data_IF_294195422432
#
_entry.id   IF_294195422432
#
_cell.length_a   1.000
_cell.length_b   1.000
_cell.length_c   1.000
_cell.angle_alpha   90.00
_cell.angle_beta   90.00
_cell.angle_gamma   90.00
#
_symmetry.space_group_name_H-M   'P 1'
#
loop_
_entity.id
_entity.type
_entity.pdbx_description
1 polymer ?
#
# COMPACT_ATOMS: atom_id res chain seq x y z
N UNK A 1 15.46 2.45 -1.37
CA UNK A 1 15.24 1.97 -3.03
C UNK A 1 15.75 3.09 -3.67
N UNK A 2 16.61 2.60 -4.78
CA UNK A 2 17.35 3.63 -5.87
C UNK A 2 16.63 4.25 -6.74
N UNK A 3 16.82 5.64 -7.57
CA UNK A 3 16.02 6.01 -8.31
C UNK A 3 15.90 5.49 -9.79
N UNK A 4 17.38 4.93 -9.69
CA UNK A 4 17.57 3.80 -11.06
C UNK A 4 16.76 2.64 -11.40
N UNK A 5 16.42 2.25 -10.41
CA UNK A 5 15.23 1.14 -10.24
C UNK A 5 14.11 1.63 -10.65
N UNK A 6 13.34 2.44 -10.29
CA UNK A 6 12.22 2.87 -10.93
C UNK A 6 11.92 3.19 -12.40
N UNK A 7 11.03 2.91 -13.03
CA UNK A 7 10.59 3.13 -14.29
C UNK A 7 10.09 4.88 -14.50
N UNK A 8 10.31 5.25 -15.64
CA UNK A 8 10.37 6.99 -15.81
C UNK A 8 8.27 7.27 -15.50
N UNK A 9 7.54 6.53 -15.10
CA UNK A 9 5.63 6.46 -14.90
C UNK A 9 6.37 6.56 -13.25
N UNK A 10 6.84 5.59 -12.59
CA UNK A 10 7.55 5.85 -10.88
C UNK A 10 8.09 6.80 -10.64
N UNK A 11 8.90 7.45 -11.54
CA UNK A 11 9.73 8.37 -10.89
C UNK A 11 9.15 9.37 -10.96
N UNK A 12 8.42 9.86 -11.75
CA UNK A 12 7.78 10.97 -12.08
C UNK A 12 7.03 11.13 -11.11
N UNK A 13 6.14 9.89 -10.66
CA UNK A 13 5.11 9.67 -9.82
C UNK A 13 5.76 10.37 -8.35
N UNK A 14 6.28 9.67 -7.86
CA UNK A 14 7.49 9.88 -6.86
C UNK A 14 8.41 11.19 -6.73
N UNK A 15 8.27 12.13 -7.97
CA UNK A 15 9.09 13.47 -8.32
C UNK A 15 7.71 14.06 -7.49
N UNK A 16 6.46 13.67 -7.96
CA UNK A 16 5.50 15.04 -7.69
C UNK A 16 5.42 15.08 -6.05
N UNK A 17 5.18 13.92 -5.55
CA UNK A 17 5.52 13.42 -3.99
C UNK A 17 6.34 13.87 -3.19
N UNK A 18 7.67 13.79 -3.68
CA UNK A 18 8.72 14.94 -3.36
C UNK A 18 8.85 16.61 -3.05
N UNK A 19 8.13 16.75 -4.14
CA UNK A 19 8.05 17.99 -4.46
C UNK A 19 6.66 18.53 -3.47
N UNK A 20 5.47 17.60 -3.09
CA UNK A 20 4.91 18.23 -2.33
C UNK A 20 5.19 18.43 -0.99
N UNK A 21 6.31 17.21 -0.85
CA UNK A 21 7.27 17.36 0.66
C UNK A 21 8.08 18.19 0.74
N UNK A 22 8.12 19.14 0.01
CA UNK A 22 9.76 20.00 -0.28
C UNK A 22 10.38 19.60 -0.59
N UNK A 23 10.91 18.36 -0.68
CA UNK A 23 11.98 17.77 -1.04
C UNK A 23 12.40 17.68 -2.02
N UNK A 24 14.27 16.58 -2.29
CA UNK A 24 14.25 16.31 -3.48
C UNK A 24 14.04 14.58 -3.54
N UNK A 25 13.51 14.04 -4.69
CA UNK A 25 13.26 12.98 -5.41
C UNK A 25 14.35 11.72 -4.41
N UNK A 26 15.98 12.15 -4.56
CA UNK A 26 16.40 11.22 -3.54
C UNK A 26 16.00 10.89 -1.99
N UNK A 27 15.86 12.25 -1.47
CA UNK A 27 15.65 12.35 -0.45
C UNK A 27 14.43 11.89 0.19
N UNK A 28 12.95 12.01 -1.02
CA UNK A 28 12.39 11.10 -0.57
C UNK A 28 11.89 9.85 -0.34
N UNK A 29 13.07 9.10 -1.59
CA UNK A 29 12.98 7.68 -1.53
C UNK A 29 13.77 7.34 -0.50
N UNK A 30 14.77 7.59 -0.06
CA UNK A 30 15.31 7.31 1.39
C UNK A 30 14.47 7.28 2.73
N UNK A 31 13.75 8.59 2.85
CA UNK A 31 12.29 8.52 3.80
C UNK A 31 11.15 7.82 3.59
N UNK A 32 11.41 7.42 2.36
CA UNK A 32 10.18 6.36 2.52
C UNK A 32 10.54 4.90 2.43
N UNK A 33 11.59 4.86 2.40
CA UNK A 33 12.27 3.31 2.46
C UNK A 33 12.37 3.27 4.27
N UNK A 34 12.53 4.39 5.23
CA UNK A 34 12.90 4.36 6.40
C UNK A 34 11.38 4.52 6.52
N UNK A 35 10.54 4.93 6.24
CA UNK A 35 8.99 4.69 6.93
C UNK A 35 8.63 3.27 6.62
N UNK A 36 8.91 2.89 5.63
CA UNK A 36 8.23 1.27 5.20
C UNK A 36 8.86 0.20 6.23
N UNK A 37 10.09 0.41 6.60
CA UNK A 37 10.80 -0.76 7.67
C UNK A 37 9.82 -0.03 8.71
N UNK A 38 9.59 1.13 9.19
CA UNK A 38 9.04 1.54 10.63
C UNK A 38 7.65 0.99 10.50
N UNK A 39 6.67 0.91 9.17
CA UNK A 39 5.80 0.47 9.33
C UNK A 39 5.42 -0.93 9.02
N UNK A 40 6.56 -1.55 8.43
CA UNK A 40 6.02 -3.29 8.42
C UNK A 40 6.16 -3.44 9.51
N UNK A 41 6.79 -3.27 10.63
CA UNK A 41 6.43 -3.39 12.19
C UNK A 41 5.61 -2.78 12.74
N UNK A 42 4.91 -2.41 12.78
CA UNK A 42 3.47 -1.69 12.70
C UNK A 42 2.23 -2.35 11.97
N UNK A 43 2.47 -2.83 10.91
CA UNK A 43 1.52 -3.61 10.31
C UNK A 43 1.02 -4.89 10.59
N UNK A 44 2.42 -5.53 11.29
CA UNK A 44 2.18 -6.94 11.59
C UNK A 44 1.83 -6.80 13.41
N UNK A 45 1.32 -5.50 13.57
CA UNK A 45 0.93 -5.39 14.54
C UNK A 45 -1.12 -5.24 14.72
N UNK A 46 -1.10 -4.58 13.94
CA UNK A 46 -2.68 -4.41 13.53
C UNK A 46 -2.91 -5.60 12.60
N UNK A 47 -2.35 -6.68 11.78
CA UNK A 47 -3.25 -7.54 11.71
C UNK A 47 -3.41 -8.59 12.58
N UNK A 48 -3.10 -8.44 13.74
CA UNK A 48 -3.55 -9.54 14.89
C UNK A 48 -4.91 -8.97 15.38
N UNK A 49 -5.71 -8.14 14.87
CA UNK A 49 -7.20 -7.30 15.44
C UNK A 49 -7.87 -7.58 14.14
N UNK A 50 -7.36 -8.48 13.11
CA UNK A 50 -8.67 -9.07 12.35
C UNK A 50 -9.44 -9.89 13.43
N UNK A 51 -10.74 -8.77 13.40
CA UNK A 51 -11.95 -8.72 13.91
C UNK A 51 -13.02 -9.70 12.53
N UNK A 52 -13.29 -10.64 12.73
CA UNK A 52 -13.84 -11.37 12.11
C UNK A 52 -14.78 -11.01 10.72
N UNK A 53 -13.90 -11.19 9.59
CA UNK A 53 -13.86 -10.24 8.23
C UNK A 53 -15.83 -10.92 7.74
N UNK A 54 -16.54 -9.82 8.04
CA UNK A 54 -18.32 -9.94 7.57
C UNK A 54 -17.60 -10.16 5.71
N UNK A 55 -18.50 -11.27 5.87
CA UNK A 55 -18.29 -11.42 3.82
C UNK A 55 -18.82 -10.43 3.13
N UNK A 56 -18.24 -10.19 2.08
CA UNK A 56 -17.84 -8.81 1.28
C UNK A 56 -18.41 -9.27 0.43
N UNK A 57 -18.95 -8.32 -0.27
CA UNK A 57 -19.95 -7.64 -1.74
C UNK A 57 -19.90 -9.55 -2.64
N UNK A 58 -18.63 -9.84 -3.05
CA UNK A 58 -18.35 -10.90 -3.85
C UNK A 58 -18.86 -12.18 -2.97
N UNK A 59 -18.49 -12.32 -2.09
CA UNK A 59 -18.69 -13.51 -1.05
C UNK A 59 -20.53 -13.89 -1.02
N UNK A 60 -21.32 -12.97 -0.83
CA UNK A 60 -22.63 -12.37 -0.85
C UNK A 60 -23.28 -13.11 -2.41
N UNK A 61 -22.69 -12.71 -3.46
CA UNK A 61 -23.15 -13.02 -4.55
C UNK A 61 -22.87 -14.10 -4.73
N UNK A 62 -21.57 -14.51 -4.85
CA UNK A 62 -21.35 -16.43 -4.91
C UNK A 62 -22.34 -17.52 -4.35
N UNK A 63 -22.74 -17.05 -2.93
CA UNK A 63 -23.68 -17.50 -2.12
C UNK A 63 -24.94 -17.99 -2.66
N UNK A 64 -25.52 -16.51 -3.54
CA UNK A 64 -26.76 -16.66 -4.14
C UNK A 64 -26.66 -17.44 -5.28
N UNK A 65 -25.74 -17.41 -6.08
CA UNK A 65 -25.61 -18.13 -7.07
C UNK A 65 -25.58 -20.06 -6.59
N UNK A 66 -24.77 -20.25 -5.70
CA UNK A 66 -25.01 -21.41 -5.21
C UNK A 66 -26.04 -22.28 -4.78
N UNK A 67 -27.20 -21.20 -4.29
CA UNK A 67 -28.33 -21.59 -3.70
C UNK A 67 -29.29 -21.99 -4.77
N UNK A 68 -29.60 -23.52 -4.88
CA UNK A 68 -31.01 -24.02 -5.53
C UNK A 68 -31.83 -23.27 -4.96
N UNK A 69 -32.97 -23.01 -5.89
CA UNK A 69 -34.57 -22.69 -4.74
C UNK A 69 -34.98 -24.59 -4.16
#
# INVERSE_FOLDING_TARGET
>A
MNANQLTEGQRAYEAKRAAKAGMTLEKWLVEKDRRAKAEASAAVAAKTVEAPKKQGFFARLMEKANKPL
#
